data_IF_565780985859
#
_entry.id   IF_565780985859
#
_cell.length_a   1.000
_cell.length_b   1.000
_cell.length_c   1.000
_cell.angle_alpha   90.00
_cell.angle_beta   90.00
_cell.angle_gamma   90.00
#
_symmetry.space_group_name_H-M   'P 1'
#
loop_
_entity.id
_entity.type
_entity.pdbx_description
1 polymer ?
#
# COMPACT_ATOMS: atom_id res chain seq x y z
N UNK A 1 -28.03 -0.64 28.29
CA UNK A 1 -26.58 -1.36 27.20
C UNK A 1 -26.13 0.10 27.07
N UNK A 2 -25.13 1.01 27.73
CA UNK A 2 -24.90 1.93 27.17
C UNK A 2 -24.28 1.95 25.95
N UNK A 3 -23.93 3.66 24.99
CA UNK A 3 -23.26 3.80 24.30
C UNK A 3 -21.66 3.77 24.75
N UNK A 4 -20.46 3.58 24.09
CA UNK A 4 -19.59 3.81 24.06
C UNK A 4 -19.06 3.79 22.84
N UNK A 5 -17.58 4.89 23.25
CA UNK A 5 -17.12 6.32 22.23
C UNK A 5 -15.81 5.85 22.46
N UNK A 6 -14.85 5.38 21.48
CA UNK A 6 -13.20 5.27 21.29
C UNK A 6 -13.19 6.32 20.41
N UNK A 7 -11.61 7.02 20.41
CA UNK A 7 -11.20 7.57 19.84
C UNK A 7 -10.03 6.98 18.69
N UNK A 8 -9.49 7.63 17.85
CA UNK A 8 -8.51 6.82 17.11
C UNK A 8 -8.03 8.05 16.37
N UNK A 9 -7.02 7.63 15.36
CA UNK A 9 -6.64 8.92 14.48
C UNK A 9 -7.09 8.18 12.98
N UNK A 10 -7.89 9.51 12.49
CA UNK A 10 -8.23 9.26 11.01
C UNK A 10 -7.18 8.78 10.43
N UNK A 11 -7.12 7.77 9.08
CA UNK A 11 -6.13 6.88 8.54
C UNK A 11 -6.35 7.50 6.80
N UNK A 12 -7.73 6.66 6.83
CA UNK A 12 -8.56 6.79 5.39
C UNK A 12 -10.33 7.21 5.97
N UNK A 13 -10.79 8.65 5.19
CA UNK A 13 -12.10 9.11 5.70
C UNK A 13 -12.97 8.41 5.59
N UNK A 14 -14.28 9.21 5.70
CA UNK A 14 -15.35 9.00 5.50
C UNK A 14 -16.30 8.40 6.72
N UNK A 15 -17.39 7.34 6.60
CA UNK A 15 -18.46 7.32 7.99
C UNK A 15 -18.37 5.39 7.83
N UNK A 16 -18.57 4.58 7.74
CA UNK A 16 -18.98 3.02 7.70
C UNK A 16 -20.02 2.99 9.32
N UNK A 17 -21.27 2.38 8.23
CA UNK A 17 -22.01 1.35 10.13
C UNK A 17 -21.82 -0.27 9.54
N UNK A 18 -21.74 -0.74 10.56
CA UNK A 18 -21.65 -2.08 10.64
C UNK A 18 -21.80 -3.32 11.77
N UNK A 19 -21.53 -4.19 12.16
CA UNK A 19 -20.88 -4.77 13.40
C UNK A 19 -19.63 -5.06 13.28
N UNK A 20 -19.10 -5.24 14.41
CA UNK A 20 -17.24 -5.33 14.97
C UNK A 20 -17.49 -6.55 14.65
N UNK A 21 -16.10 -6.53 13.73
CA UNK A 21 -15.61 -7.99 13.37
C UNK A 21 -14.69 -8.32 13.69
N UNK A 22 -14.18 -8.53 14.75
CA UNK A 22 -12.66 -9.19 15.14
C UNK A 22 -11.77 -10.01 14.66
N UNK A 23 -10.79 -9.54 14.11
CA UNK A 23 -9.78 -10.49 13.21
C UNK A 23 -8.76 -10.62 14.19
N UNK A 24 -8.48 -11.86 14.62
CA UNK A 24 -7.78 -11.90 15.59
C UNK A 24 -6.73 -13.44 14.81
N UNK A 25 -5.72 -13.10 14.69
CA UNK A 25 -4.49 -14.18 13.87
C UNK A 25 -4.85 -15.30 15.58
N UNK A 26 -6.42 -16.05 15.25
CA UNK A 26 -6.00 -16.81 16.08
C UNK A 26 -5.47 -18.33 15.88
N UNK A 27 -4.65 -18.41 15.18
CA UNK A 27 -3.68 -19.41 14.31
C UNK A 27 -2.23 -19.85 15.41
N UNK A 28 -1.86 -18.47 15.61
CA UNK A 28 -0.52 -18.61 16.18
C UNK A 28 0.05 -18.69 17.64
N UNK A 29 -1.19 -19.05 18.27
CA UNK A 29 -1.10 -19.61 19.80
C UNK A 29 -0.12 -20.34 20.14
N UNK A 30 1.22 -20.89 19.55
CA UNK A 30 1.96 -21.41 19.82
C UNK A 30 1.63 -22.79 19.84
N UNK A 31 1.42 -23.40 18.90
CA UNK A 31 2.04 -25.13 18.74
C UNK A 31 3.59 -24.86 18.39
N UNK A 32 4.44 -24.37 18.74
CA UNK A 32 5.64 -24.65 19.39
C UNK A 32 5.88 -26.14 19.84
N UNK A 33 5.70 -27.18 19.25
CA UNK A 33 5.84 -28.26 19.51
C UNK A 33 7.16 -28.69 19.19
N UNK A 34 8.02 -28.64 20.31
CA UNK A 34 9.38 -29.37 19.68
C UNK A 34 9.44 -30.78 18.84
N UNK A 35 9.65 -30.66 17.87
CA UNK A 35 10.36 -31.54 16.66
C UNK A 35 10.68 -33.00 17.32
N UNK A 36 10.24 -33.18 18.34
CA UNK A 36 10.99 -34.63 18.53
C UNK A 36 9.67 -35.86 18.40
N UNK A 37 8.57 -35.27 17.83
CA UNK A 37 7.66 -35.98 16.42
C UNK A 37 7.46 -35.78 15.11
N UNK A 38 8.05 -34.19 14.22
CA UNK A 38 7.95 -33.45 13.13
C UNK A 38 8.94 -34.23 12.69
N UNK A 39 8.70 -35.07 11.40
CA UNK A 39 9.76 -35.35 10.01
C UNK A 39 10.19 -34.68 9.12
N UNK A 40 11.53 -34.13 9.02
CA UNK A 40 12.04 -32.63 8.64
C UNK A 40 11.15 -32.77 7.05
N UNK A 41 11.42 -33.68 6.47
CA UNK A 41 10.77 -33.98 5.03
C UNK A 41 9.38 -33.82 5.35
N UNK A 42 8.39 -34.21 6.36
CA UNK A 42 6.91 -33.63 6.33
C UNK A 42 6.75 -32.37 6.51
N UNK A 43 7.77 -31.61 7.49
CA UNK A 43 7.67 -30.16 7.23
C UNK A 43 8.16 -29.20 6.05
N UNK A 44 8.56 -29.96 5.58
CA UNK A 44 9.34 -29.03 4.04
C UNK A 44 8.10 -29.66 3.27
N UNK A 45 7.12 -30.41 2.80
CA UNK A 45 6.37 -30.86 2.21
C UNK A 45 5.27 -30.04 2.97
N UNK A 46 5.01 -29.98 3.86
CA UNK A 46 3.98 -28.95 4.30
C UNK A 46 4.21 -27.14 4.14
N UNK A 47 5.34 -26.88 3.84
CA UNK A 47 6.33 -25.31 3.91
C UNK A 47 6.00 -25.03 1.84
N UNK A 48 6.12 -25.88 1.44
CA UNK A 48 6.06 -25.96 -0.13
C UNK A 48 4.59 -25.85 -0.86
N UNK A 49 3.81 -26.33 -0.16
CA UNK A 49 1.84 -26.46 -0.36
C UNK A 49 2.19 -25.32 0.47
N UNK A 50 2.25 -24.75 1.43
CA UNK A 50 2.12 -23.45 1.95
C UNK A 50 2.50 -22.29 1.20
N UNK A 51 3.45 -21.89 0.76
CA UNK A 51 4.10 -21.46 -0.18
C UNK A 51 3.58 -21.24 -1.78
N UNK A 52 3.17 -22.43 -2.40
CA UNK A 52 2.39 -22.40 -3.75
C UNK A 52 0.92 -22.26 -3.73
N UNK A 53 0.01 -22.29 -2.15
CA UNK A 53 -1.08 -21.11 -1.89
C UNK A 53 -1.04 -20.18 -1.44
N UNK A 54 0.20 -19.80 -1.37
CA UNK A 54 0.45 -17.87 -1.42
C UNK A 54 0.90 -17.73 -2.66
N UNK A 55 1.76 -18.13 -3.14
CA UNK A 55 1.66 -17.61 -4.54
C UNK A 55 0.60 -17.37 -5.43
N UNK A 56 -1.03 -18.82 -5.46
CA UNK A 56 -2.02 -18.54 -6.22
C UNK A 56 -3.01 -17.35 -5.34
N UNK A 57 -2.84 -17.43 -3.98
CA UNK A 57 -3.58 -16.11 -3.18
C UNK A 57 -2.91 -14.61 -4.11
N UNK A 58 -1.76 -14.66 -4.07
CA UNK A 58 -1.05 -13.57 -4.66
C UNK A 58 -1.76 -13.20 -6.17
N UNK A 59 -1.49 -14.59 -7.02
CA UNK A 59 -1.97 -13.92 -8.36
C UNK A 59 -3.21 -13.87 -7.99
N UNK A 60 -4.57 -14.63 -7.38
CA UNK A 60 -5.69 -13.74 -7.75
C UNK A 60 -5.71 -12.74 -7.21
N UNK A 61 -4.75 -12.04 -6.04
CA UNK A 61 -4.91 -10.78 -5.49
C UNK A 61 -4.55 -9.83 -7.05
N UNK A 62 -3.10 -10.49 -7.70
CA UNK A 62 -3.20 -9.49 -8.68
C UNK A 62 -4.07 -9.54 -10.00
N UNK A 63 -4.93 -10.30 -9.58
CA UNK A 63 -5.41 -10.19 -11.22
C UNK A 63 -7.28 -9.55 -10.78
N UNK A 64 -7.99 -10.04 -10.05
CA UNK A 64 -9.32 -9.50 -9.30
C UNK A 64 -9.52 -8.00 -9.19
N UNK A 65 -8.51 -7.08 -9.31
CA UNK A 65 -8.45 -5.71 -9.20
C UNK A 65 -9.22 -4.92 -10.21
N UNK A 66 -10.12 -4.07 -10.01
CA UNK A 66 -10.73 -3.08 -11.26
C UNK A 66 -10.04 -1.72 -10.85
N UNK A 67 -9.45 -1.02 -12.27
CA UNK A 67 -9.07 -0.08 -12.64
C UNK A 67 -8.13 0.70 -11.83
N UNK A 68 -7.93 1.70 -10.82
CA UNK A 68 -6.98 2.48 -10.00
C UNK A 68 -6.53 1.62 -9.01
N UNK A 69 -7.32 0.86 -8.96
CA UNK A 69 -6.57 -0.23 -7.52
C UNK A 69 -5.81 -0.80 -8.07
N UNK A 70 -5.70 -1.52 -9.12
CA UNK A 70 -5.10 -2.19 -9.71
C UNK A 70 -3.79 -1.77 -9.93
N UNK A 71 -3.56 -0.99 -10.34
CA UNK A 71 -2.79 -0.27 -10.50
C UNK A 71 -1.71 0.18 -9.53
N UNK A 72 -2.53 0.61 -8.56
CA UNK A 72 -1.68 0.83 -6.79
C UNK A 72 -1.29 -0.31 -6.38
N UNK A 73 -1.70 -1.34 -6.49
CA UNK A 73 -1.07 -2.48 -6.39
C UNK A 73 -0.62 -3.38 -6.88
N UNK A 74 0.03 -3.15 -8.06
CA UNK A 74 0.61 -4.45 -9.07
C UNK A 74 2.09 -4.62 -8.59
N UNK A 75 2.95 -2.99 -8.06
CA UNK A 75 4.12 -3.30 -7.69
C UNK A 75 4.17 -3.75 -6.97
N UNK A 76 3.60 -3.84 -5.85
CA UNK A 76 3.66 -4.87 -4.24
C UNK A 76 3.90 -6.59 -4.96
N UNK A 77 2.27 -7.19 -5.68
CA UNK A 77 2.48 -7.80 -5.68
C UNK A 77 3.38 -8.71 -6.76
N UNK A 78 4.43 -7.76 -7.79
CA UNK A 78 5.14 -7.64 -8.53
C UNK A 78 6.47 -8.45 -7.04
N UNK A 79 6.60 -7.66 -6.42
CA UNK A 79 7.90 -7.99 -5.05
C UNK A 79 7.13 -9.22 -4.79
N UNK A 80 6.34 -9.55 -4.12
CA UNK A 80 5.78 -10.63 -3.10
C UNK A 80 6.12 -11.58 -5.05
N UNK A 81 5.74 -11.89 -5.70
CA UNK A 81 5.62 -13.05 -6.33
C UNK A 81 7.36 -13.60 -6.78
N UNK A 82 8.10 -12.21 -6.78
CA UNK A 82 9.81 -12.37 -7.11
C UNK A 82 10.23 -12.87 -5.48
N UNK A 83 9.90 -12.81 -4.82
CA UNK A 83 10.44 -13.01 -3.53
C UNK A 83 9.91 -14.32 -3.03
N UNK A 84 8.69 -15.02 -3.59
CA UNK A 84 8.13 -16.48 -3.10
C UNK A 84 9.04 -17.71 -4.37
N UNK A 85 9.20 -16.94 -5.16
CA UNK A 85 9.69 -17.47 -6.59
C UNK A 85 11.56 -17.62 -6.39
N UNK A 86 11.90 -16.66 -5.68
CA UNK A 86 13.64 -16.91 -5.16
C UNK A 86 14.30 -18.53 -4.31
N UNK A 87 14.75 -19.14 -5.27
CA UNK A 87 15.50 -20.32 -5.11
C UNK A 87 15.99 -20.15 -3.65
N UNK A 88 17.08 -19.18 -3.66
CA UNK A 88 17.52 -18.83 -2.58
C UNK A 88 16.86 -18.84 -1.13
N UNK A 89 16.09 -18.16 -1.48
CA UNK A 89 14.74 -17.66 -0.23
C UNK A 89 14.73 -19.35 -0.11
N UNK A 90 13.62 -19.86 -0.47
CA UNK A 90 13.19 -21.34 -0.68
C UNK A 90 13.88 -22.71 0.04
N UNK A 91 15.18 -22.61 -0.16
CA UNK A 91 16.45 -23.12 0.46
C UNK A 91 16.98 -22.82 1.36
N UNK A 92 16.96 -21.37 1.52
CA UNK A 92 17.66 -20.99 3.18
C UNK A 92 16.23 -21.54 4.28
N UNK A 93 15.11 -21.65 3.95
CA UNK A 93 13.44 -21.78 4.83
C UNK A 93 14.14 -23.52 5.00
N UNK A 94 14.50 -24.04 3.88
CA UNK A 94 14.64 -26.18 4.03
C UNK A 94 15.66 -26.05 4.80
N UNK A 95 16.95 -25.44 4.80
CA UNK A 95 18.09 -25.44 5.44
C UNK A 95 17.66 -25.34 6.61
N UNK A 96 16.84 -24.36 7.32
CA UNK A 96 16.21 -23.64 8.67
C UNK A 96 15.77 -24.83 8.96
N UNK A 97 14.62 -25.59 9.00
CA UNK A 97 14.15 -26.45 8.70
C UNK A 97 14.78 -27.89 9.58
N UNK A 98 16.04 -28.11 8.09
CA UNK A 98 16.64 -29.35 8.41
C UNK A 98 17.66 -29.60 9.68
N UNK A 99 18.36 -28.31 9.43
CA UNK A 99 19.44 -28.26 10.48
C UNK A 99 19.08 -27.97 11.97
N UNK A 100 18.09 -27.17 12.12
CA UNK A 100 17.87 -26.52 13.24
C UNK A 100 16.71 -27.41 14.07
N UNK A 101 16.12 -28.10 13.58
CA UNK A 101 15.38 -28.87 13.32
C UNK A 101 13.83 -28.08 14.18
N UNK A 102 13.41 -26.92 13.67
CA UNK A 102 12.54 -25.96 14.33
C UNK A 102 11.32 -26.45 13.04
N UNK A 103 10.23 -25.89 13.35
CA UNK A 103 8.51 -26.31 12.35
C UNK A 103 8.54 -25.60 11.46
N UNK A 104 7.88 -25.94 10.08
CA UNK A 104 7.88 -25.06 8.81
C UNK A 104 7.59 -23.19 8.79
N UNK A 105 6.78 -23.17 10.38
CA UNK A 105 6.38 -22.16 11.03
C UNK A 105 7.65 -21.27 11.43
N UNK A 106 8.18 -21.88 12.73
CA UNK A 106 9.18 -21.16 12.97
C UNK A 106 10.24 -20.85 11.91
N UNK A 107 10.87 -21.81 11.01
CA UNK A 107 11.43 -21.42 10.03
C UNK A 107 11.12 -20.32 9.34
N UNK A 108 9.97 -19.83 8.89
CA UNK A 108 9.52 -19.07 8.31
C UNK A 108 9.84 -17.32 9.34
N UNK A 109 9.27 -17.62 10.59
CA UNK A 109 9.57 -16.27 11.11
C UNK A 109 10.93 -16.34 11.46
N UNK A 110 11.93 -17.35 11.68
CA UNK A 110 13.18 -17.01 11.63
C UNK A 110 14.02 -16.29 10.38
N UNK A 111 13.57 -16.80 9.56
CA UNK A 111 14.32 -16.16 8.15
C UNK A 111 13.78 -14.75 8.13
N UNK A 112 12.51 -14.72 8.02
CA UNK A 112 11.62 -13.28 7.72
C UNK A 112 12.57 -12.18 9.23
N UNK A 113 12.78 -12.44 10.35
CA UNK A 113 12.78 -12.05 11.60
C UNK A 113 15.16 -11.43 10.98
N UNK A 114 15.40 -12.32 10.38
CA UNK A 114 16.94 -12.25 9.68
C UNK A 114 16.90 -11.06 8.82
N UNK A 115 15.76 -11.40 7.74
CA UNK A 115 15.63 -10.33 6.49
C UNK A 115 15.38 -9.11 7.02
N UNK A 116 14.34 -9.15 7.90
CA UNK A 116 13.92 -7.57 8.87
C UNK A 116 15.13 -6.83 9.24
N UNK A 117 15.65 -7.81 10.03
CA UNK A 117 16.93 -7.06 10.58
C UNK A 117 18.37 -6.39 10.08
N UNK A 118 18.28 -7.13 9.03
CA UNK A 118 19.44 -7.02 8.07
C UNK A 118 18.93 -5.78 7.14
N UNK A 119 17.57 -5.51 6.87
CA UNK A 119 16.98 -4.07 6.54
C UNK A 119 17.02 -2.75 7.44
N UNK A 120 16.35 -3.44 8.81
CA UNK A 120 17.16 -2.24 9.75
C UNK A 120 17.93 -1.71 9.97
N UNK A 121 18.92 -2.49 10.07
CA UNK A 121 20.56 -2.42 10.21
C UNK A 121 21.20 -1.49 9.02
N UNK A 122 21.06 -1.79 8.19
CA UNK A 122 21.12 -0.97 6.32
C UNK A 122 21.01 0.53 6.56
N UNK A 123 20.26 0.98 7.60
CA UNK A 123 19.92 2.44 7.77
C UNK A 123 19.05 3.25 6.48
N UNK A 124 18.91 2.32 5.60
CA UNK A 124 18.13 2.71 4.34
C UNK A 124 16.82 2.44 4.60
N UNK A 125 15.93 3.59 4.28
CA UNK A 125 14.73 4.61 4.94
C UNK A 125 13.65 3.99 4.00
N UNK A 126 14.14 3.62 2.42
CA UNK A 126 13.39 3.15 1.70
C UNK A 126 13.10 1.24 2.12
N UNK A 127 14.07 1.08 2.17
CA UNK A 127 14.07 -0.82 2.80
C UNK A 127 13.35 -0.57 3.85
N UNK A 128 13.28 0.15 5.13
CA UNK A 128 12.48 0.26 6.09
C UNK A 128 10.70 0.47 5.78
N UNK A 129 10.69 1.16 4.64
CA UNK A 129 9.44 0.67 4.44
C UNK A 129 8.69 -0.98 3.65
N UNK A 130 9.79 -1.62 3.42
CA UNK A 130 9.76 -2.74 2.82
C UNK A 130 9.76 -3.68 3.91
N UNK A 131 10.09 -3.53 5.08
CA UNK A 131 9.80 -4.40 6.61
C UNK A 131 8.26 -4.51 6.42
N UNK A 132 7.29 -3.70 6.20
CA UNK A 132 5.93 -4.49 6.49
C UNK A 132 5.92 -4.43 5.07
N UNK A 133 5.92 -4.92 3.78
CA UNK A 133 5.58 -6.08 2.51
C UNK A 133 6.11 -7.52 3.39
N UNK A 134 7.58 -7.15 4.06
CA UNK A 134 7.97 -8.50 3.81
C UNK A 134 7.53 -9.47 5.42
N UNK A 135 6.97 -8.75 6.31
CA UNK A 135 6.24 -9.28 7.17
C UNK A 135 4.90 -9.88 6.79
N UNK A 136 4.49 -9.06 5.82
CA UNK A 136 3.10 -9.24 5.60
C UNK A 136 2.96 -10.85 4.49
N UNK A 137 4.17 -10.87 3.47
CA UNK A 137 4.37 -12.45 2.92
C UNK A 137 4.31 -13.13 4.08
N UNK A 138 5.24 -12.95 5.31
CA UNK A 138 5.40 -14.12 6.06
C UNK A 138 4.30 -14.35 7.27
N UNK A 139 3.49 -13.68 7.44
CA UNK A 139 2.04 -13.47 8.45
C UNK A 139 1.57 -14.20 7.04
N UNK A 140 1.03 -14.18 5.67
CA UNK A 140 0.59 -15.10 4.68
C UNK A 140 0.63 -16.50 4.39
N UNK A 141 2.38 -16.54 4.72
CA UNK A 141 2.63 -18.20 4.55
C UNK A 141 2.42 -18.78 5.56
N UNK A 142 2.57 -18.16 6.82
CA UNK A 142 1.94 -19.02 8.45
C UNK A 142 0.80 -19.37 8.36
N UNK A 143 -0.40 -18.32 7.88
CA UNK A 143 -1.70 -18.34 7.41
C UNK A 143 -2.27 -19.40 6.88
N UNK A 144 -1.46 -19.85 5.62
CA UNK A 144 -2.13 -20.92 4.80
C UNK A 144 -0.83 -22.39 5.65
N UNK A 145 0.17 -22.32 6.45
CA UNK A 145 0.53 -23.30 7.04
C UNK A 145 -0.32 -24.01 8.06
N UNK A 146 -1.25 -22.98 8.60
CA UNK A 146 -1.84 -23.20 9.87
C UNK A 146 -3.11 -23.83 9.55
N UNK A 147 -3.30 -23.54 7.92
CA UNK A 147 -4.63 -23.50 7.19
C UNK A 147 -6.09 -23.02 8.26
N UNK A 148 -5.44 -21.87 8.45
CA UNK A 148 -6.31 -20.88 8.70
C UNK A 148 -6.60 -20.00 8.02
N UNK A 149 -7.70 -20.05 7.24
CA UNK A 149 -8.10 -19.23 6.00
C UNK A 149 -8.59 -18.23 7.18
N UNK A 150 -8.36 -16.68 6.85
CA UNK A 150 -8.94 -15.62 7.98
C UNK A 150 -10.23 -15.07 7.16
N UNK A 151 -11.05 -16.32 8.15
CA UNK A 151 -12.60 -15.85 8.17
C UNK A 151 -13.10 -14.72 8.59
N UNK A 152 -13.28 -13.79 7.85
CA UNK A 152 -14.04 -12.51 7.92
C UNK A 152 -14.99 -13.50 7.19
N UNK A 153 -16.46 -13.22 7.72
CA UNK A 153 -17.44 -13.82 7.30
C UNK A 153 -17.74 -12.89 6.37
N UNK A 154 -17.79 -13.19 5.24
CA UNK A 154 -18.56 -12.96 3.79
C UNK A 154 -20.07 -13.73 3.97
N UNK A 155 -20.34 -13.42 5.21
CA UNK A 155 -21.72 -14.09 5.15
C UNK A 155 -23.17 -12.43 4.54
N UNK A 156 -23.07 -13.03 2.97
CA UNK A 156 -23.89 -12.26 1.64
C UNK A 156 -24.64 -11.22 2.88
N UNK A 157 -24.97 -10.49 2.81
CA UNK A 157 -25.83 -8.88 3.58
C UNK A 157 -25.45 -8.40 4.85
N UNK A 158 -24.42 -8.90 4.97
CA UNK A 158 -23.95 -8.28 6.67
C UNK A 158 -23.22 -7.37 6.12
N UNK A 159 -23.24 -5.67 6.90
CA UNK A 159 -22.01 -4.68 6.86
C UNK A 159 -21.19 -5.08 8.20
N UNK A 160 -20.01 -5.26 7.92
CA UNK A 160 -19.00 -5.67 9.17
C UNK A 160 -17.80 -4.38 8.92
N UNK A 161 -17.52 -3.84 10.14
CA UNK A 161 -16.43 -3.20 10.64
C UNK A 161 -15.41 -4.33 10.97
N UNK A 162 -14.30 -3.97 10.70
CA UNK A 162 -13.26 -5.03 10.35
C UNK A 162 -11.93 -4.51 11.65
N UNK A 163 -12.22 -5.38 12.84
CA UNK A 163 -10.68 -4.71 13.71
C UNK A 163 -9.74 -5.97 13.72
N UNK A 164 -8.59 -4.99 13.77
CA UNK A 164 -7.55 -5.89 13.65
C UNK A 164 -6.52 -5.08 14.15
N UNK A 165 -5.22 -5.60 15.13
CA UNK A 165 -3.99 -5.19 15.80
C UNK A 165 -3.90 -4.59 14.76
N UNK A 166 -2.65 -5.38 13.91
CA UNK A 166 -1.76 -4.79 13.01
C UNK A 166 -2.71 -4.84 10.97
N UNK A 167 -2.62 -3.97 10.45
CA UNK A 167 -3.32 -3.63 9.14
C UNK A 167 -1.94 -4.01 8.40
N UNK A 168 -1.81 -5.02 8.07
CA UNK A 168 -0.87 -5.44 6.62
C UNK A 168 -1.75 -4.98 5.14
N UNK A 169 -0.24 -4.79 3.99
CA UNK A 169 -0.52 -4.41 2.96
C UNK A 169 -2.11 -5.54 2.37
N UNK A 170 -1.79 -6.75 2.49
CA UNK A 170 -2.49 -8.06 2.25
C UNK A 170 -3.91 -7.99 2.82
N UNK A 171 -3.80 -7.94 4.06
CA UNK A 171 -5.07 -7.82 4.84
C UNK A 171 -6.24 -6.70 4.40
N UNK A 172 -5.31 -5.45 3.98
CA UNK A 172 -5.93 -4.35 3.21
C UNK A 172 -6.95 -4.76 1.99
N UNK A 173 -5.97 -5.69 1.39
CA UNK A 173 -6.63 -6.51 -0.15
C UNK A 173 -7.67 -7.09 0.13
N UNK A 174 -7.21 -7.97 1.11
CA UNK A 174 -8.53 -8.81 1.23
C UNK A 174 -9.90 -8.24 2.21
N UNK A 175 -9.80 -6.99 3.14
CA UNK A 175 -10.91 -6.14 3.63
C UNK A 175 -11.32 -5.55 2.27
N UNK A 176 -10.65 -4.94 1.85
CA UNK A 176 -11.54 -3.98 0.73
C UNK A 176 -12.83 -4.91 -0.22
N UNK A 177 -11.72 -6.33 -0.75
CA UNK A 177 -12.61 -7.31 -1.75
C UNK A 177 -13.45 -7.80 -1.16
N UNK A 178 -14.00 -7.99 0.09
CA UNK A 178 -14.78 -8.74 1.28
C UNK A 178 -15.86 -7.48 0.70
N UNK A 179 -15.62 -6.01 1.50
CA UNK A 179 -16.68 -5.37 0.61
C UNK A 179 -17.30 -4.63 2.20
N UNK A 180 -15.75 -5.03 3.51
CA UNK A 180 -16.21 -4.43 4.54
C UNK A 180 -16.71 -2.69 4.82
N UNK A 181 -17.54 -2.55 5.81
CA UNK A 181 -17.57 -0.83 6.27
C UNK A 181 -16.59 0.24 6.81
N UNK A 182 -15.88 -0.41 7.14
CA UNK A 182 -14.99 0.31 7.68
C UNK A 182 -13.55 -0.57 8.54
N UNK A 183 -12.73 -0.37 8.87
CA UNK A 183 -11.30 -0.72 9.55
C UNK A 183 -10.73 0.34 10.97
N UNK A 184 -10.40 -0.77 11.66
CA UNK A 184 -10.28 -0.62 12.55
C UNK A 184 -8.83 -1.07 13.47
N UNK A 185 -7.76 -0.50 13.41
CA UNK A 185 -6.19 -0.84 13.38
C UNK A 185 -5.75 -0.48 14.89
N UNK A 186 -5.40 -0.70 15.72
CA UNK A 186 -4.03 -0.45 16.58
C UNK A 186 -2.87 0.07 15.77
N UNK A 187 -2.33 -0.50 14.56
CA UNK A 187 -0.62 -0.72 13.78
C UNK A 187 -1.03 -1.11 12.79
N UNK A 188 -0.07 -0.44 11.47
CA UNK A 188 -0.06 -0.60 10.42
C UNK A 188 -0.90 0.47 9.49
N UNK A 189 -2.21 1.03 10.38
CA UNK A 189 -2.44 1.76 9.33
C UNK A 189 -2.32 3.62 9.79
N UNK A 190 -0.76 3.99 9.28
CA UNK A 190 -0.26 5.20 9.43
C UNK A 190 -0.92 5.53 7.81
N UNK A 191 -0.99 7.21 8.11
CA UNK A 191 -1.52 7.86 6.93
C UNK A 191 -1.36 7.57 5.36
N UNK A 192 0.21 7.63 5.43
CA UNK A 192 0.91 7.34 4.30
C UNK A 192 1.02 5.50 3.82
N UNK A 193 0.77 5.22 4.74
CA UNK A 193 1.31 3.34 4.46
C UNK A 193 0.47 2.84 3.13
N UNK A 194 1.03 1.65 2.50
CA UNK A 194 0.07 1.39 1.23
C UNK A 194 -1.17 0.45 2.01
N UNK A 195 -1.14 0.00 3.37
CA UNK A 195 -2.24 -0.17 3.32
C UNK A 195 -3.73 1.07 3.43
N UNK A 196 -3.45 1.72 3.63
CA UNK A 196 -4.43 2.95 3.93
C UNK A 196 -4.38 3.53 2.65
N UNK A 197 -3.42 3.59 2.01
CA UNK A 197 -3.72 4.00 0.46
C UNK A 197 -4.57 3.15 -0.34
N UNK A 198 -4.82 1.60 -0.09
CA UNK A 198 -5.35 0.26 -0.94
C UNK A 198 -6.89 0.73 0.30
N UNK A 199 -7.03 0.67 1.20
CA UNK A 199 -8.21 1.28 1.72
C UNK A 199 -9.15 2.71 1.07
N UNK A 200 -8.47 3.42 1.32
CA UNK A 200 -8.55 5.26 0.27
C UNK A 200 -9.17 4.90 -1.19
N UNK A 201 -8.48 3.86 -1.84
CA UNK A 201 -8.65 3.91 -3.17
C UNK A 201 -10.10 2.99 -3.09
N UNK A 202 -10.77 1.93 -2.15
CA UNK A 202 -12.02 1.58 -2.13
C UNK A 202 -13.16 2.09 -1.50
N UNK A 203 -12.89 3.70 -1.05
CA UNK A 203 -13.64 4.56 -0.09
C UNK A 203 -13.89 3.81 1.35
N UNK A 204 -12.79 2.92 2.08
CA UNK A 204 -12.97 2.13 3.03
C UNK A 204 -12.51 2.97 4.22
N UNK A 205 -13.38 3.60 5.61
CA UNK A 205 -13.33 4.62 6.55
C UNK A 205 -12.29 3.79 7.14
N UNK A 206 -11.29 4.25 7.74
CA UNK A 206 -10.09 3.92 8.53
C UNK A 206 -9.49 4.35 9.56
N UNK A 207 -10.05 4.08 10.85
CA UNK A 207 -9.30 4.73 12.17
C UNK A 207 -7.85 3.78 12.48
N UNK A 208 -6.89 4.38 13.02
CA UNK A 208 -5.58 4.07 13.50
C UNK A 208 -5.42 4.24 15.00
N UNK A 209 -4.31 3.61 15.68
CA UNK A 209 -4.35 3.50 17.15
C UNK A 209 -5.33 3.74 17.94
N UNK A 210 -6.28 3.00 17.62
CA UNK A 210 -8.04 2.43 18.49
C UNK A 210 -6.75 1.12 19.57
N UNK A 211 -7.63 1.55 21.19
CA UNK A 211 -6.96 0.10 21.59
C UNK A 211 -8.20 -1.20 21.20
N UNK A 212 -7.00 -2.55 20.62
CA UNK A 212 -7.53 -3.36 20.15
C UNK A 212 -8.16 -4.21 21.29
N UNK A 213 -7.71 -4.15 22.86
CA UNK A 213 -8.33 -4.77 24.07
C UNK A 213 -9.71 -4.32 24.33
N UNK A 214 -9.74 -3.24 24.20
CA UNK A 214 -10.71 -2.25 24.48
C UNK A 214 -11.91 -2.40 23.76
N UNK A 215 -11.67 -2.59 22.41
CA UNK A 215 -12.62 -2.61 21.62
C UNK A 215 -13.27 -4.03 21.61
N UNK A 216 -12.07 -5.37 21.59
CA UNK A 216 -12.50 -6.85 21.64
C UNK A 216 -13.99 -7.33 22.24
N UNK A 217 -14.16 -6.80 23.64
CA UNK A 217 -15.49 -7.01 24.29
C UNK A 217 -16.53 -6.70 23.70
N UNK A 218 -16.86 -6.08 22.60
CA UNK A 218 -17.80 -5.84 21.76
C UNK A 218 -18.17 -6.28 20.35
N UNK A 219 -17.21 -7.31 20.27
CA UNK A 219 -17.13 -8.30 19.11
C UNK A 219 -18.91 -8.60 18.86
N UNK A 220 -19.20 -8.37 17.47
CA UNK A 220 -20.33 -8.65 17.27
C UNK A 220 -21.63 -7.57 17.54
N UNK A 221 -21.45 -6.51 18.23
CA UNK A 221 -22.24 -5.32 18.79
C UNK A 221 -22.36 -4.58 17.06
N UNK A 222 -23.28 -3.71 16.95
CA UNK A 222 -23.24 -2.68 16.04
C UNK A 222 -22.36 -1.40 16.64
N UNK A 223 -22.04 -0.96 15.41
CA UNK A 223 -20.73 0.26 15.79
C UNK A 223 -21.09 0.88 14.18
N UNK A 224 -20.89 2.47 14.41
CA UNK A 224 -20.40 3.62 13.75
C UNK A 224 -18.84 3.74 13.78
N UNK A 225 -18.17 3.84 12.81
CA UNK A 225 -17.12 4.33 12.31
C UNK A 225 -16.94 5.85 11.75
N UNK A 226 -16.53 6.69 12.04
CA UNK A 226 -16.38 8.26 12.06
C UNK A 226 -15.11 8.67 11.23
N UNK A 227 -14.46 7.96 10.78
CA UNK A 227 -12.78 8.41 10.12
C UNK A 227 -12.64 10.04 9.96
N UNK A 228 -13.92 10.95 9.69
CA UNK A 228 -13.51 12.25 9.84
C UNK A 228 -13.29 12.76 11.01
N UNK A 229 -14.29 12.64 12.21
CA UNK A 229 -14.05 12.93 13.43
C UNK A 229 -12.87 11.99 14.37
N UNK A 230 -12.60 10.71 13.58
CA UNK A 230 -11.49 9.84 14.55
C UNK A 230 -12.34 9.46 15.46
N UNK A 231 -13.57 8.81 15.38
CA UNK A 231 -14.49 8.36 16.38
C UNK A 231 -15.16 7.02 15.86
N UNK A 232 -15.28 6.06 17.00
CA UNK A 232 -16.09 4.97 16.98
C UNK A 232 -17.30 4.98 18.06
N UNK A 233 -18.30 4.90 17.67
CA UNK A 233 -19.60 4.82 18.50
C UNK A 233 -20.19 3.29 18.18
N UNK A 234 -20.00 2.43 19.52
CA UNK A 234 -20.53 1.44 19.62
C UNK A 234 -22.18 0.99 19.95
N UNK A 235 -22.51 0.29 20.07
CA UNK A 235 -24.32 0.02 20.34
C UNK A 235 -25.04 1.99 20.52
N UNK A 236 -24.64 2.23 19.17
CA UNK A 236 -25.42 4.02 18.68
C UNK A 236 -27.03 3.54 18.84
N UNK A 237 -27.62 4.19 19.19
CA UNK A 237 -29.05 4.27 19.52
C UNK A 237 -29.50 4.60 18.12
N UNK A 238 -31.12 4.75 17.85
CA UNK A 238 -31.53 4.47 16.39
C UNK A 238 -31.37 5.64 15.28
N UNK A 239 -31.32 6.86 16.90
CA UNK A 239 -31.12 8.44 16.41
C UNK A 239 -30.00 8.63 15.63
N UNK A 240 -28.87 7.93 16.19
CA UNK A 240 -27.56 7.91 15.97
C UNK A 240 -27.16 7.72 14.44
N UNK A 241 -27.82 6.64 14.24
CA UNK A 241 -28.03 5.17 13.57
C UNK A 241 -28.61 6.13 11.70
N UNK A 242 -29.98 7.11 12.23
CA UNK A 242 -30.26 7.74 11.13
C UNK A 242 -29.54 8.52 11.06
N UNK A 243 -29.49 9.56 11.71
CA UNK A 243 -28.13 10.85 11.57
C UNK A 243 -27.16 10.19 10.68
N UNK A 244 -26.18 9.41 11.08
CA UNK A 244 -25.27 8.93 10.00
C UNK A 244 -25.52 8.40 8.35
N UNK A 245 -26.99 7.35 8.72
CA UNK A 245 -27.32 7.04 7.19
C UNK A 245 -27.34 8.55 6.44
N UNK A 246 -27.75 9.61 7.17
CA UNK A 246 -28.69 10.53 6.20
C UNK A 246 -27.26 10.91 5.98
N UNK A 247 -26.43 11.37 7.05
CA UNK A 247 -24.80 11.95 6.40
C UNK A 247 -24.23 11.26 4.93
N UNK A 248 -23.83 9.50 5.51
CA UNK A 248 -23.61 8.82 4.03
C UNK A 248 -24.51 9.17 2.96
N UNK A 249 -25.03 9.30 2.98
CA UNK A 249 -26.51 9.47 1.40
C UNK A 249 -25.95 10.94 0.64
N UNK A 250 -26.23 11.77 1.80
CA UNK A 250 -26.13 13.24 1.84
C UNK A 250 -24.36 13.67 1.27
N UNK A 251 -23.56 12.74 1.52
CA UNK A 251 -21.88 12.78 1.01
C UNK A 251 -21.67 12.03 -0.12
N UNK A 252 -22.56 10.88 -0.25
CA UNK A 252 -22.61 10.14 -1.61
C UNK A 252 -23.63 11.07 -3.14
N UNK A 253 -24.64 11.54 -2.71
CA UNK A 253 -24.94 12.77 -3.34
C UNK A 253 -24.25 13.67 -3.99
N UNK A 254 -23.22 14.42 -2.98
CA UNK A 254 -22.63 15.37 -3.30
C UNK A 254 -21.04 14.96 -3.95
N UNK A 255 -20.92 13.54 -4.00
CA UNK A 255 -19.96 13.03 -4.40
C UNK A 255 -20.45 12.96 -6.40
N UNK A 256 -21.16 12.35 -6.39
CA UNK A 256 -22.01 12.81 -7.59
C UNK A 256 -22.18 13.42 -8.24
N UNK A 257 -22.50 14.78 -7.58
CA UNK A 257 -22.78 16.06 -8.24
C UNK A 257 -20.97 16.27 -8.65
N UNK A 258 -19.89 16.84 -7.43
CA UNK A 258 -18.81 16.69 -7.99
C UNK A 258 -18.26 16.36 -9.38
N UNK A 259 -18.48 14.55 -8.96
CA UNK A 259 -18.28 14.00 -10.24
C UNK A 259 -18.83 14.14 -11.85
N UNK A 260 -20.14 14.55 -11.66
CA UNK A 260 -20.75 15.24 -12.47
C UNK A 260 -19.99 16.66 -13.48
N UNK A 261 -19.50 17.39 -12.38
CA UNK A 261 -18.85 18.34 -12.39
C UNK A 261 -17.72 18.72 -13.07
N UNK A 262 -17.03 17.03 -13.36
CA UNK A 262 -15.53 17.21 -13.77
C UNK A 262 -15.22 17.83 -14.98
N UNK A 263 -15.63 18.15 -15.28
CA UNK A 263 -15.13 19.04 -16.77
C UNK A 263 -15.31 20.41 -16.86
N UNK A 264 -15.90 20.42 -15.57
CA UNK A 264 -16.33 22.62 -15.29
C UNK A 264 -14.52 23.50 -15.18
N UNK A 265 -14.48 24.24 -15.64
CA UNK A 265 -13.39 25.26 -15.60
C UNK A 265 -13.29 25.69 -14.18
N UNK A 266 -12.28 25.43 -12.81
CA UNK A 266 -12.14 26.07 -12.01
C UNK A 266 -12.50 27.97 -11.82
N UNK A 267 -12.97 28.01 -11.03
CA UNK A 267 -13.10 29.71 -10.37
C UNK A 267 -13.11 29.66 -8.92
N UNK A 268 -13.20 31.08 -8.81
CA UNK A 268 -13.00 31.19 -7.11
C UNK A 268 -14.21 32.12 -7.21
N UNK A 269 -15.00 32.42 -6.06
CA UNK A 269 -16.32 32.84 -5.58
C UNK A 269 -16.75 34.71 -6.17
N UNK A 270 -15.14 35.15 -6.70
CA UNK A 270 -15.01 36.17 -7.29
C UNK A 270 -14.57 36.18 -8.56
N UNK A 271 -14.39 35.22 -9.12
CA UNK A 271 -14.65 34.96 -10.92
C UNK A 271 -13.26 34.39 -11.53
N UNK A 272 -12.15 34.57 -10.55
CA UNK A 272 -10.66 34.55 -11.20
C UNK A 272 -10.66 32.74 -11.77
N UNK A 273 -10.37 32.55 -12.64
CA UNK A 273 -9.96 31.59 -13.17
C UNK A 273 -8.54 31.12 -12.55
N UNK A 274 -8.65 29.56 -12.23
CA UNK A 274 -7.65 28.98 -12.17
C UNK A 274 -7.05 27.52 -12.57
N UNK A 275 -6.14 27.02 -12.43
CA UNK A 275 -6.45 25.53 -12.88
C UNK A 275 -5.73 24.27 -11.99
N UNK A 276 -6.68 23.48 -11.89
CA UNK A 276 -6.28 22.13 -11.44
C UNK A 276 -5.60 21.20 -11.91
N UNK A 277 -4.06 21.02 -11.79
CA UNK A 277 -3.14 19.79 -12.37
C UNK A 277 -2.59 18.96 -11.15
N UNK A 278 -2.35 17.61 -11.58
CA UNK A 278 -2.10 17.08 -10.95
C UNK A 278 -0.21 16.58 -10.48
N UNK A 279 -0.07 15.94 -9.62
CA UNK A 279 1.51 15.73 -9.00
C UNK A 279 1.93 14.60 -9.88
N UNK A 280 2.48 13.69 -10.90
CA UNK A 280 2.61 12.48 -10.70
C UNK A 280 4.02 12.11 -10.66
N UNK A 281 4.60 10.49 -10.79
CA UNK A 281 5.51 10.29 -10.68
C UNK A 281 5.87 9.05 -11.40
N UNK A 282 4.56 8.64 -12.04
CA UNK A 282 4.47 7.56 -13.03
C UNK A 282 3.17 7.68 -14.17
N UNK A 283 3.09 6.90 -14.92
CA UNK A 283 1.70 7.28 -16.42
C UNK A 283 0.22 6.16 -15.78
N UNK A 284 0.71 5.56 -14.59
CA UNK A 284 -0.46 5.56 -13.80
C UNK A 284 -1.20 6.47 -12.77
N UNK A 285 -0.05 6.81 -11.94
CA UNK A 285 -0.65 7.87 -11.46
C UNK A 285 -1.13 9.19 -12.48
N UNK A 286 -1.06 9.18 -13.59
CA UNK A 286 -1.63 10.27 -14.54
C UNK A 286 -2.77 9.66 -14.94
N UNK A 287 -3.00 8.07 -15.35
CA UNK A 287 -4.34 7.66 -15.55
C UNK A 287 -5.11 7.86 -14.91
N UNK A 288 -5.04 7.87 -13.65
CA UNK A 288 -5.95 8.18 -12.12
C UNK A 288 -6.12 9.80 -12.18
N UNK A 289 -5.48 10.28 -12.57
CA UNK A 289 -5.09 12.41 -12.18
C UNK A 289 -6.59 12.33 -13.28
N UNK A 290 -6.28 11.83 -14.59
CA UNK A 290 -6.65 12.12 -15.87
C UNK A 290 -8.68 11.48 -16.35
N UNK A 291 -8.89 10.48 -15.51
CA UNK A 291 -10.16 10.21 -14.84
C UNK A 291 -10.84 11.10 -14.25
N UNK A 292 -10.13 12.25 -13.20
CA UNK A 292 -10.81 13.04 -12.18
C UNK A 292 -10.90 14.55 -12.99
N UNK A 293 -10.39 14.47 -14.41
CA UNK A 293 -10.75 15.77 -15.36
C UNK A 293 -9.75 17.19 -14.77
N UNK A 294 -8.28 16.75 -14.12
CA UNK A 294 -7.19 17.65 -14.67
C UNK A 294 -7.17 18.34 -15.89
N UNK A 295 -6.76 19.66 -15.45
CA UNK A 295 -6.46 20.25 -16.25
C UNK A 295 -5.12 20.76 -16.59
N UNK A 296 -3.86 20.24 -16.10
CA UNK A 296 -2.47 19.66 -16.21
C UNK A 296 -1.95 19.27 -15.54
N UNK A 297 -0.61 18.82 -15.93
CA UNK A 297 0.23 18.11 -15.07
C UNK A 297 0.90 19.09 -14.40
N UNK A 298 0.64 19.12 -12.86
CA UNK A 298 2.02 20.46 -12.67
C UNK A 298 2.73 19.91 -11.64
N UNK A 299 3.24 18.71 -11.68
CA UNK A 299 5.23 18.60 -11.42
C UNK A 299 5.15 16.71 -11.91
N UNK A 300 6.33 16.17 -12.82
CA UNK A 300 6.55 15.05 -13.27
C UNK A 300 7.82 15.09 -12.81
N UNK A 301 7.85 13.78 -11.13
CA UNK A 301 8.74 13.35 -10.29
C UNK A 301 9.40 12.35 -11.33
N UNK A 302 10.69 13.03 -11.81
CA UNK A 302 11.40 12.04 -12.38
C UNK A 302 12.46 11.33 -12.03
N UNK A 303 12.49 11.39 -10.61
CA UNK A 303 13.56 10.43 -9.77
C UNK A 303 13.71 9.30 -9.72
N UNK A 304 11.66 8.89 -10.17
CA UNK A 304 11.61 7.20 -9.80
C UNK A 304 11.96 6.44 -11.14
N UNK A 305 12.24 7.42 -12.08
CA UNK A 305 12.95 6.69 -13.36
C UNK A 305 14.75 6.66 -13.45
N UNK A 306 15.38 7.21 -11.96
CA UNK A 306 16.39 6.94 -11.94
C UNK A 306 16.73 6.28 -10.88
N UNK A 307 15.62 5.65 -9.96
CA UNK A 307 15.60 5.05 -8.62
C UNK A 307 15.37 3.97 -8.99
N UNK A 308 14.62 3.53 -10.23
CA UNK A 308 13.36 2.16 -10.73
C UNK A 308 14.43 1.33 -11.36
N UNK A 309 15.52 2.13 -11.94
CA UNK A 309 16.36 1.54 -13.16
C UNK A 309 17.33 0.27 -12.71
N UNK A 310 17.70 -0.94 -13.64
CA UNK A 310 18.81 -1.44 -13.27
C UNK A 310 20.70 -0.85 -13.77
N UNK A 311 20.09 0.58 -14.77
CA UNK A 311 20.84 1.56 -15.06
C UNK A 311 20.07 2.46 -15.02
N UNK A 312 21.19 3.92 -15.42
CA UNK A 312 21.01 4.79 -15.47
C UNK A 312 20.10 5.08 -17.06
N UNK A 313 18.70 5.85 -16.81
CA UNK A 313 18.28 5.88 -17.84
C UNK A 313 18.99 6.63 -19.13
N UNK A 314 18.65 6.06 -20.48
CA UNK A 314 18.91 7.14 -21.46
C UNK A 314 18.15 7.79 -22.38
N UNK A 315 19.02 9.05 -22.68
CA UNK A 315 18.11 9.83 -23.75
C UNK A 315 16.79 9.69 -24.46
N UNK A 316 16.80 8.43 -24.83
CA UNK A 316 15.73 7.71 -25.75
C UNK A 316 14.59 7.26 -24.78
N UNK A 317 15.06 6.42 -23.69
CA UNK A 317 13.65 5.97 -22.55
C UNK A 317 13.39 7.14 -22.08
N UNK A 318 13.97 8.21 -21.62
CA UNK A 318 13.25 9.62 -20.59
C UNK A 318 12.75 10.06 -21.68
N UNK A 319 13.21 9.99 -23.12
CA UNK A 319 11.72 11.20 -24.24
C UNK A 319 10.54 10.26 -24.58
N UNK A 320 10.79 8.70 -24.60
CA UNK A 320 9.85 8.57 -24.94
C UNK A 320 8.76 8.17 -23.59
N UNK A 321 9.13 8.67 -22.12
CA UNK A 321 8.07 8.59 -21.17
C UNK A 321 7.39 10.26 -21.24
N UNK A 322 8.68 11.09 -21.38
CA UNK A 322 8.07 12.60 -21.41
C UNK A 322 7.24 13.13 -22.29
N UNK A 323 7.45 11.99 -23.67
CA UNK A 323 6.69 12.75 -24.83
C UNK A 323 5.48 11.99 -24.67
N UNK A 324 5.25 10.30 -24.04
CA UNK A 324 3.93 10.21 -23.75
C UNK A 324 3.02 11.17 -22.85
N UNK A 325 3.86 11.62 -21.91
CA UNK A 325 2.96 12.11 -21.04
C UNK A 325 2.10 13.03 -21.89
N UNK A 326 2.89 14.01 -22.22
CA UNK A 326 2.92 15.40 -23.36
C UNK A 326 1.90 15.15 -24.29
N UNK A 327 1.83 14.45 -25.03
CA UNK A 327 0.78 13.74 -25.59
C UNK A 327 -0.59 13.39 -25.80
N UNK A 328 -0.20 12.90 -24.32
CA UNK A 328 -1.98 12.96 -23.14
C UNK A 328 -2.23 14.28 -22.79
N UNK A 329 -1.85 14.83 -22.65
CA UNK A 329 -2.22 15.94 -22.33
C UNK A 329 -3.04 17.00 -23.12
N UNK A 330 -2.86 16.90 -24.32
CA UNK A 330 -3.01 17.93 -25.90
C UNK A 330 -2.87 19.25 -25.39
N UNK A 331 -3.92 19.80 -24.68
CA UNK A 331 -3.99 20.74 -24.44
C UNK A 331 -3.29 21.30 -22.58
N UNK A 332 -3.47 20.64 -22.10
CA UNK A 332 -2.64 20.99 -20.37
C UNK A 332 -1.39 21.12 -20.40
N UNK A 333 -0.90 21.92 -19.46
CA UNK A 333 0.78 22.40 -19.16
C UNK A 333 1.10 20.77 -18.49
N UNK A 334 2.30 20.45 -19.13
CA UNK A 334 3.63 19.81 -18.51
C UNK A 334 4.49 19.85 -17.66
N UNK A 335 4.42 19.91 -16.30
CA UNK A 335 6.04 20.46 -15.85
C UNK A 335 6.83 19.29 -15.39
N UNK A 336 7.62 19.19 -16.38
CA UNK A 336 8.62 18.09 -15.51
C UNK A 336 9.91 18.95 -14.65
N UNK A 337 9.88 18.46 -13.75
CA UNK A 337 11.12 18.68 -12.47
C UNK A 337 12.39 17.70 -12.98
N UNK A 338 13.51 18.02 -13.25
CA UNK A 338 14.65 17.46 -13.70
C UNK A 338 14.87 16.45 -12.03
N UNK A 339 15.08 16.01 -12.11
CA UNK A 339 15.61 14.77 -11.31
C UNK A 339 16.29 15.30 -10.05
N UNK A 340 15.37 14.89 -9.06
CA UNK A 340 16.27 15.47 -7.25
C UNK A 340 16.47 14.38 -6.77
N UNK A 341 17.69 13.78 -6.87
CA UNK A 341 18.15 12.83 -6.46
C UNK A 341 18.89 12.79 -5.24
N UNK A 342 18.41 12.45 -4.20
CA UNK A 342 19.31 12.44 -2.56
C UNK A 342 19.97 11.42 -2.29
N UNK A 343 21.25 11.31 -1.48
CA UNK A 343 21.96 10.57 -1.27
C UNK A 343 21.05 9.03 -0.48
N UNK A 344 20.03 9.18 0.03
CA UNK A 344 19.31 8.66 1.18
C UNK A 344 17.94 7.30 -0.02
N UNK A 345 18.74 7.49 -0.92
CA UNK A 345 17.97 6.78 -2.12
C UNK A 345 18.46 6.59 -3.49
N UNK A 346 19.74 6.28 -3.09
CA UNK A 346 20.65 5.93 -4.52
C UNK A 346 20.64 4.39 -4.80
N UNK A 347 20.41 4.31 -5.90
CA UNK A 347 20.27 2.61 -6.62
C UNK A 347 21.93 2.29 -6.74
N UNK A 348 21.58 0.84 -6.88
CA UNK A 348 22.80 -0.29 -6.86
C UNK A 348 23.38 0.06 -7.64
N UNK A 349 23.69 0.39 -9.33
CA UNK A 349 24.79 1.38 -10.13
C UNK A 349 24.88 2.61 -9.60
N UNK A 350 24.92 3.16 -8.48
CA UNK A 350 25.48 4.60 -8.09
C UNK A 350 27.46 4.53 -8.33
N UNK A 351 27.72 3.21 -8.03
CA UNK A 351 29.06 3.32 -8.22
C UNK A 351 29.39 3.80 -10.24
N UNK A 352 28.45 3.93 -10.91
CA UNK A 352 28.66 4.07 -12.09
C UNK A 352 28.33 5.36 -12.41
N UNK A 353 27.77 6.08 -11.57
CA UNK A 353 27.45 7.68 -11.48
C UNK A 353 28.78 8.70 -11.04
N UNK A 354 30.04 7.85 -10.63
CA UNK A 354 31.12 8.49 -10.67
C UNK A 354 31.38 9.41 -10.01
N UNK A 355 32.22 9.68 -8.73
CA UNK A 355 32.42 10.63 -8.07
C UNK A 355 31.41 11.70 -7.37
N UNK A 356 29.68 11.93 -7.80
CA UNK A 356 28.56 11.97 -7.04
C UNK A 356 28.30 11.43 -5.86
N UNK A 357 29.21 10.47 -5.47
CA UNK A 357 28.56 9.97 -4.06
C UNK A 357 29.56 10.32 -2.74
N UNK A 358 30.34 11.75 -2.82
CA UNK A 358 31.00 12.02 -1.66
C UNK A 358 30.11 13.31 -1.53
N UNK A 359 29.86 13.13 -0.51
CA UNK A 359 28.94 14.60 0.92
C UNK A 359 27.55 14.68 0.59
N UNK A 360 27.03 15.27 1.74
CA UNK A 360 25.30 15.09 1.88
C UNK A 360 24.52 16.18 1.28
N UNK A 361 23.45 16.07 1.09
CA UNK A 361 22.05 15.84 0.84
C UNK A 361 22.20 17.46 0.31
N UNK A 362 22.76 18.31 0.20
CA UNK A 362 22.89 19.24 -0.66
C UNK A 362 23.65 19.55 -2.07
N UNK A 363 24.92 18.61 -2.23
CA UNK A 363 26.01 18.51 -2.58
C UNK A 363 25.26 17.60 -4.20
N UNK A 364 24.77 16.73 -3.83
CA UNK A 364 23.97 15.84 -5.10
C UNK A 364 23.43 16.96 -6.30
N UNK A 365 23.06 17.37 -6.15
CA UNK A 365 21.53 18.73 -6.83
C UNK A 365 22.75 19.16 -7.53
N UNK A 366 23.18 19.89 -7.20
CA UNK A 366 24.91 20.53 -8.15
C UNK A 366 25.29 19.52 -8.88
N UNK A 367 25.86 18.23 -8.46
CA UNK A 367 26.66 17.53 -9.01
C UNK A 367 26.02 16.59 -10.14
N UNK A 368 24.58 16.62 -10.08
CA UNK A 368 23.62 16.17 -11.19
C UNK A 368 23.42 17.00 -12.28
N UNK A 369 23.43 18.16 -11.74
CA UNK A 369 23.72 19.24 -13.25
C UNK A 369 24.91 19.62 -13.38
N UNK A 370 26.14 19.28 -12.73
CA UNK A 370 27.20 19.11 -13.57
C UNK A 370 27.27 17.47 -14.18
N UNK A 371 26.63 16.62 -14.44
CA UNK A 371 26.77 15.36 -14.64
C UNK A 371 26.64 15.45 -16.33
N UNK A 372 26.85 14.62 -17.22
CA UNK A 372 26.47 14.43 -18.51
C UNK A 372 25.12 14.01 -18.42
N UNK A 373 24.15 13.42 -17.46
CA UNK A 373 23.16 12.94 -17.27
C UNK A 373 22.20 13.90 -16.97
N UNK A 374 22.34 15.03 -16.68
CA UNK A 374 21.78 16.03 -16.41
C UNK A 374 21.64 16.67 -17.97
N UNK A 375 22.54 16.94 -18.87
CA UNK A 375 22.28 17.06 -20.49
C UNK A 375 21.20 16.11 -21.26
N UNK A 376 21.45 14.59 -20.42
CA UNK A 376 20.72 14.06 -21.41
C UNK A 376 19.59 14.11 -21.06
N UNK A 377 18.72 14.33 -19.61
CA UNK A 377 17.77 14.64 -19.21
C UNK A 377 16.87 15.83 -19.94
N UNK A 378 17.58 16.77 -20.37
CA UNK A 378 17.65 18.38 -20.67
C UNK A 378 16.93 17.85 -22.15
N UNK A 379 17.66 17.45 -22.51
CA UNK A 379 17.66 16.63 -24.22
C UNK A 379 16.50 16.39 -24.65
N UNK A 380 16.26 15.17 -23.56
CA UNK A 380 14.85 14.07 -23.74
C UNK A 380 13.92 15.43 -23.58
N UNK A 381 14.09 15.99 -22.39
CA UNK A 381 12.75 17.00 -22.06
C UNK A 381 12.17 18.49 -23.29
N UNK A 382 13.33 18.66 -23.76
CA UNK A 382 13.73 19.48 -24.98
C UNK A 382 13.08 18.57 -26.16
N UNK A 383 13.36 17.59 -26.59
CA UNK A 383 12.87 16.73 -27.50
C UNK A 383 11.09 16.17 -27.75
N UNK A 384 11.04 16.00 -26.30
CA UNK A 384 9.76 15.80 -26.03
C UNK A 384 8.68 16.72 -25.90
N UNK A 385 9.33 18.45 -26.03
CA UNK A 385 8.27 19.41 -25.94
C UNK A 385 7.56 19.96 -26.88
N UNK A 386 8.35 19.02 -28.15
CA UNK A 386 7.59 19.00 -29.34
C UNK A 386 6.22 18.27 -29.50
N UNK A 387 5.81 17.78 -28.52
CA UNK A 387 4.72 17.23 -28.52
C UNK A 387 3.07 17.69 -27.49
#
# INVERSE_FOLDING_TARGET
MGMFTFRGVPASGGVGIGRIYLIENSGYEKQAGKINKLQPDEEIGRLEKALARTLEDINKMSSTGNGPVRENEAGIFNVYKLMLEDIYFIDELRKEIKENRVSAEEAVEACFRKYVSGIIDSGNSYMAQRVYDFNSIGQRIKENLCCTAVAVPTRAGRKHIAVVRELTPLLAVDLARRGVTGVLASEGAGYLSHSVIILKAYNIPTLNCVDFEAVRKFSGSKAIIDAEQGILIIEPDRTDIRKYRQLISDNFKRLQAILEEKTAPAFTLDGNKFSISANISNLEEYNIAARRGIEGVGLIRTEILFLNGKKIPDEDKQYRIYSRVAKMMRNGQVIIRTADIRKDKLPEYASELGNIAVLGSKELKHQFEGSPYFKIQLRSILRASHH
#
